data_IF_382807912745
#
_entry.id   IF_382807912745
#
_cell.length_a   1.000
_cell.length_b   1.000
_cell.length_c   1.000
_cell.angle_alpha   90.00
_cell.angle_beta   90.00
_cell.angle_gamma   90.00
#
_symmetry.space_group_name_H-M   'P 1'
#
loop_
_entity.id
_entity.type
_entity.pdbx_description
1 polymer ?
#
# COMPACT_ATOMS: atom_id res chain seq x y z
N UNK A 1 4.97 -2.12 24.95
CA UNK A 1 5.28 -3.40 23.72
C UNK A 1 3.48 -3.97 23.38
N UNK A 2 3.54 -4.85 25.27
CA UNK A 2 2.71 -5.54 25.06
C UNK A 2 1.39 -5.71 24.43
N UNK A 3 0.58 -4.44 24.40
CA UNK A 3 -0.52 -4.21 23.84
C UNK A 3 -0.66 -4.30 22.21
N UNK A 4 0.43 -3.24 21.39
CA UNK A 4 0.81 -3.74 20.69
C UNK A 4 0.77 -5.25 20.01
N UNK A 5 1.71 -6.37 20.68
CA UNK A 5 1.73 -7.63 20.01
C UNK A 5 0.07 -7.83 20.50
N UNK A 6 -0.17 -7.75 21.43
CA UNK A 6 -1.91 -8.63 21.59
C UNK A 6 -2.74 -7.88 20.15
N UNK A 7 -2.45 -6.21 20.30
CA UNK A 7 -3.25 -5.99 19.03
C UNK A 7 -2.82 -6.70 17.37
N UNK A 8 -1.94 -6.79 16.97
CA UNK A 8 -1.59 -7.69 16.00
C UNK A 8 -1.83 -8.57 15.81
N UNK A 9 -1.98 -9.81 16.90
CA UNK A 9 -2.07 -10.96 16.85
C UNK A 9 -3.72 -11.20 16.93
N UNK A 10 -4.36 -10.40 17.47
CA UNK A 10 -5.82 -10.36 17.09
C UNK A 10 -6.47 -9.92 15.27
N UNK A 11 -5.73 -8.67 14.98
CA UNK A 11 -6.08 -8.66 13.61
C UNK A 11 -5.50 -9.46 12.56
N UNK A 12 -4.48 -10.31 12.94
CA UNK A 12 -4.42 -11.46 12.28
C UNK A 12 -4.84 -12.40 12.20
N UNK A 13 -5.43 -13.13 13.27
CA UNK A 13 -6.74 -13.75 13.09
C UNK A 13 -8.02 -13.27 12.41
N UNK A 14 -7.94 -11.98 12.55
CA UNK A 14 -9.08 -11.82 11.61
C UNK A 14 -8.96 -11.70 10.04
N UNK A 15 -7.82 -11.24 10.18
CA UNK A 15 -7.17 -11.26 8.69
C UNK A 15 -7.30 -13.03 8.00
N UNK A 16 -6.85 -13.64 8.86
CA UNK A 16 -7.07 -15.22 8.33
C UNK A 16 -8.26 -15.34 8.14
N UNK A 17 -9.04 -15.66 8.58
CA UNK A 17 -10.35 -15.64 8.13
C UNK A 17 -10.85 -15.14 7.14
N UNK A 18 -10.77 -13.68 6.74
CA UNK A 18 -11.04 -13.14 5.74
C UNK A 18 -10.43 -13.53 4.60
N UNK A 19 -9.07 -14.28 4.79
CA UNK A 19 -8.58 -14.69 3.77
C UNK A 19 -9.25 -16.18 3.41
N UNK A 20 -9.65 -16.67 4.32
CA UNK A 20 -10.33 -18.33 3.74
C UNK A 20 -11.63 -18.00 3.52
N UNK A 21 -12.41 -16.92 3.81
CA UNK A 21 -13.27 -16.30 3.25
C UNK A 21 -13.59 -16.39 1.79
N UNK A 22 -12.33 -15.20 1.29
CA UNK A 22 -12.07 -14.96 0.04
C UNK A 22 -10.82 -15.88 -1.03
N UNK A 23 -10.64 -16.73 -0.45
CA UNK A 23 -9.77 -17.71 -0.56
C UNK A 23 -10.62 -18.89 -1.65
N UNK A 24 -12.24 -18.91 -1.44
CA UNK A 24 -12.88 -19.48 -2.26
C UNK A 24 -13.37 -19.13 -2.56
N UNK A 25 -13.89 -17.87 -2.82
CA UNK A 25 -13.73 -16.88 -3.74
C UNK A 25 -13.10 -16.28 -5.16
N UNK A 26 -11.28 -16.64 -4.21
CA UNK A 26 -10.31 -16.51 -5.13
C UNK A 26 -10.12 -18.31 -6.29
N UNK A 27 -10.61 -18.98 -5.80
CA UNK A 27 -10.52 -20.54 -6.53
C UNK A 27 -11.55 -19.79 -7.72
N UNK A 28 -11.97 -19.66 -7.70
CA UNK A 28 -13.20 -18.64 -8.87
C UNK A 28 -13.00 -17.13 -9.24
N UNK A 29 -11.72 -16.85 -8.99
CA UNK A 29 -10.95 -15.52 -9.87
C UNK A 29 -9.48 -15.65 -10.19
N UNK A 30 -9.58 -15.03 -11.20
CA UNK A 30 -7.79 -14.86 -11.17
C UNK A 30 -7.15 -13.35 -11.19
N UNK A 31 -6.48 -13.64 -10.11
CA UNK A 31 -5.23 -12.82 -10.48
C UNK A 31 -4.41 -11.64 -11.44
N UNK A 32 -5.40 -10.95 -12.01
CA UNK A 32 -4.36 -10.02 -12.81
C UNK A 32 -2.97 -9.65 -12.06
N UNK A 33 -1.83 -10.07 -12.76
CA UNK A 33 -0.34 -10.45 -12.57
C UNK A 33 0.01 -8.36 -12.53
N UNK A 34 -0.21 -7.88 -13.52
CA UNK A 34 -0.25 -6.78 -13.71
C UNK A 34 -0.43 -5.58 -12.71
N UNK A 35 -1.99 -5.85 -12.20
CA UNK A 35 -2.56 -4.90 -11.67
C UNK A 35 -2.85 -5.36 -10.01
N UNK A 36 -2.31 -6.59 -9.49
CA UNK A 36 -2.74 -6.56 -8.44
C UNK A 36 -4.24 -7.06 -8.22
N UNK A 37 -5.37 -6.61 -8.81
CA UNK A 37 -6.84 -6.73 -8.50
C UNK A 37 -6.94 -7.72 -8.94
N UNK A 38 -8.23 -8.63 -7.90
CA UNK A 38 -8.85 -9.81 -7.66
C UNK A 38 -10.25 -9.52 -8.68
N UNK A 39 -10.13 -10.75 -9.61
CA UNK A 39 -11.12 -10.55 -10.73
C UNK A 39 -12.25 -11.95 -10.26
N UNK A 40 -13.52 -11.92 -9.76
CA UNK A 40 -13.71 -13.32 -9.95
C UNK A 40 -14.31 -14.12 -11.27
N UNK A 41 -14.57 -15.23 -11.10
CA UNK A 41 -14.66 -16.08 -11.86
C UNK A 41 -16.02 -15.86 -12.77
N UNK A 42 -16.02 -16.04 -14.21
CA UNK A 42 -17.47 -15.81 -14.13
C UNK A 42 -18.32 -14.21 -14.37
N UNK A 43 -17.67 -13.20 -13.97
CA UNK A 43 -18.19 -12.14 -13.75
C UNK A 43 -17.16 -11.30 -14.45
N UNK A 44 -17.39 -10.34 -14.66
CA UNK A 44 -16.96 -9.20 -15.51
C UNK A 44 -16.52 -8.07 -14.08
N UNK A 45 -16.38 -8.50 -13.00
CA UNK A 45 -16.20 -7.73 -11.88
C UNK A 45 -14.54 -7.82 -11.19
N UNK A 46 -14.13 -6.82 -10.45
CA UNK A 46 -13.55 -6.33 -9.92
C UNK A 46 -13.18 -5.78 -8.37
N UNK A 47 -12.84 -6.30 -7.64
CA UNK A 47 -12.85 -5.89 -6.36
C UNK A 47 -12.13 -5.04 -5.74
N UNK A 48 -12.44 -3.78 -4.98
CA UNK A 48 -11.71 -2.53 -5.07
C UNK A 48 -12.24 -2.18 -3.72
N UNK A 49 -10.91 -2.00 -2.20
CA UNK A 49 -11.22 -1.47 -1.34
C UNK A 49 -10.83 -0.09 -0.89
N UNK A 50 -11.56 1.10 -1.31
CA UNK A 50 -10.79 2.11 -1.14
C UNK A 50 -11.21 2.98 0.32
N UNK A 51 -10.44 3.88 0.75
CA UNK A 51 -10.72 4.05 2.08
C UNK A 51 -11.39 5.53 2.17
N UNK A 52 -11.77 6.63 0.77
CA UNK A 52 -12.36 7.26 0.38
C UNK A 52 -12.83 7.28 -1.02
N UNK A 53 -13.30 7.49 -1.43
CA UNK A 53 -14.10 8.21 -2.49
C UNK A 53 -13.22 8.91 -3.93
N UNK A 54 -12.20 9.53 -3.35
CA UNK A 54 -10.98 10.25 -4.29
C UNK A 54 -10.51 8.82 -4.87
N UNK A 55 -9.89 7.99 -4.11
CA UNK A 55 -9.07 6.73 -4.67
C UNK A 55 -9.89 5.85 -5.51
N UNK A 56 -11.15 6.25 -5.58
CA UNK A 56 -12.18 5.34 -6.70
C UNK A 56 -11.91 5.85 -8.17
N UNK A 57 -12.19 7.48 -7.46
CA UNK A 57 -11.77 8.29 -9.53
C UNK A 57 -9.97 8.31 -9.62
N UNK A 58 -9.32 8.20 -8.60
CA UNK A 58 -8.04 8.14 -9.06
C UNK A 58 -7.78 6.42 -10.05
N UNK A 59 -8.46 5.43 -8.98
CA UNK A 59 -8.13 3.56 -9.63
C UNK A 59 -8.72 4.20 -10.82
N UNK A 60 -9.70 4.49 -11.22
CA UNK A 60 -10.81 5.00 -12.34
C UNK A 60 -9.93 5.39 -13.67
N UNK A 61 -9.64 6.87 -13.03
CA UNK A 61 -8.83 7.47 -14.04
C UNK A 61 -7.12 6.73 -14.58
N UNK A 62 -6.60 6.06 -13.40
CA UNK A 62 -5.30 5.07 -14.12
C UNK A 62 -5.15 4.47 -14.55
N UNK A 63 -6.49 3.37 -14.02
CA UNK A 63 -6.35 1.92 -14.39
C UNK A 63 -7.19 1.96 -15.68
N UNK A 64 -8.20 2.72 -15.70
CA UNK A 64 -9.24 2.31 -16.72
C UNK A 64 -9.76 1.04 -16.78
N UNK A 65 -10.28 1.02 -15.62
CA UNK A 65 -11.00 -0.86 -15.51
C UNK A 65 -12.39 -0.82 -16.53
N UNK A 66 -12.15 -1.88 -17.37
CA UNK A 66 -13.54 -2.34 -18.29
C UNK A 66 -14.65 -2.51 -17.45
N UNK A 67 -13.91 -3.58 -16.42
CA UNK A 67 -14.80 -4.59 -15.38
C UNK A 67 -15.75 -3.71 -14.70
N UNK A 68 -17.17 -3.83 -13.94
CA UNK A 68 -17.72 -3.78 -13.07
C UNK A 68 -16.89 -3.42 -11.74
N UNK A 69 -17.06 -2.37 -10.87
CA UNK A 69 -16.13 -2.31 -9.71
C UNK A 69 -17.19 -2.70 -8.36
N UNK A 70 -16.65 -3.64 -7.60
CA UNK A 70 -17.22 -3.93 -6.58
C UNK A 70 -16.77 -3.73 -5.56
N UNK A 71 -17.30 -3.14 -4.24
CA UNK A 71 -16.71 -2.77 -2.79
C UNK A 71 -16.87 -3.89 -1.93
N UNK A 72 -15.77 -4.55 -1.13
CA UNK A 72 -16.25 -5.54 -0.08
C UNK A 72 -16.99 -4.77 0.63
N UNK A 73 -17.66 -5.54 1.65
CA UNK A 73 -18.39 -4.76 3.13
C UNK A 73 -17.40 -4.81 4.05
N UNK A 74 -16.26 -5.63 4.07
CA UNK A 74 -15.45 -5.27 5.14
C UNK A 74 -14.24 -3.98 4.42
N UNK A 75 -13.27 -3.44 5.44
CA UNK A 75 -12.05 -2.65 4.73
C UNK A 75 -10.99 -3.02 4.90
N UNK A 76 -10.88 -4.27 3.97
CA UNK A 76 -9.90 -5.33 4.20
C UNK A 76 -8.24 -4.37 3.48
N UNK A 77 -8.41 -3.50 2.65
CA UNK A 77 -7.26 -3.06 2.89
C UNK A 77 -6.76 -2.34 3.96
N UNK A 78 -7.54 -1.31 4.93
CA UNK A 78 -7.23 -0.62 5.80
C UNK A 78 -7.03 -1.69 6.92
N UNK A 79 -7.13 -2.87 7.38
CA UNK A 79 -7.04 -3.82 7.99
C UNK A 79 -5.50 -4.80 7.97
N UNK A 80 -5.48 -4.75 6.53
CA UNK A 80 -3.92 -5.09 6.33
C UNK A 80 -2.88 -4.06 6.51
N UNK A 81 -3.37 -2.94 5.94
CA UNK A 81 -2.73 -1.59 6.37
C UNK A 81 -2.04 -1.17 8.18
N UNK A 82 -3.20 -1.37 8.71
CA UNK A 82 -3.06 -1.41 10.63
C UNK A 82 -2.80 -2.52 10.92
N UNK A 83 -2.66 -3.56 10.00
CA UNK A 83 -1.80 -4.39 11.09
C UNK A 83 -0.37 -4.14 10.27
N UNK A 84 0.25 -3.92 9.50
CA UNK A 84 2.12 -3.18 8.81
C UNK A 84 1.72 -2.17 9.49
N UNK A 85 1.64 -1.24 10.03
CA UNK A 85 1.44 -0.19 11.13
C UNK A 85 2.00 -0.66 12.30
N UNK A 86 1.35 -1.83 12.90
CA UNK A 86 1.47 -2.47 14.03
C UNK A 86 2.93 -2.85 13.78
N UNK A 87 3.24 -3.53 12.43
CA UNK A 87 4.05 -4.46 12.64
C UNK A 87 5.57 -3.72 13.02
N UNK A 88 5.23 -2.63 11.96
CA UNK A 88 6.58 -1.71 11.77
C UNK A 88 6.61 -0.56 13.48
N UNK A 89 6.01 -0.94 14.13
CA UNK A 89 6.18 -0.20 15.70
C UNK A 89 6.60 -1.21 16.42
N UNK A 90 6.68 -2.70 16.36
CA UNK A 90 6.88 -3.92 16.71
C UNK A 90 8.36 -3.80 16.04
N UNK A 91 9.13 -3.25 14.79
CA UNK A 91 9.78 -3.42 14.01
C UNK A 91 10.50 -4.88 13.21
N UNK A 92 8.84 -5.32 13.32
CA UNK A 92 9.02 -6.60 12.43
C UNK A 92 8.69 -6.41 11.12
N UNK A 93 9.34 -5.41 10.20
CA UNK A 93 9.88 -4.59 8.60
C UNK A 93 9.51 -5.83 7.54
N UNK A 94 10.00 -7.16 8.34
CA UNK A 94 9.48 -8.25 6.63
C UNK A 94 8.07 -8.35 6.71
N UNK A 95 7.51 -8.54 8.11
CA UNK A 95 6.24 -8.54 8.17
C UNK A 95 5.17 -7.65 7.94
N UNK A 96 5.73 -6.49 8.02
CA UNK A 96 5.10 -5.07 7.46
C UNK A 96 4.97 -5.07 5.73
N UNK A 97 6.10 -5.18 5.31
CA UNK A 97 6.81 -5.04 4.02
C UNK A 97 5.29 -6.30 3.31
N UNK A 98 5.00 -7.42 3.89
CA UNK A 98 3.90 -8.45 3.19
C UNK A 98 2.73 -7.99 3.47
N UNK A 99 2.28 -7.30 4.45
CA UNK A 99 0.92 -6.72 4.70
C UNK A 99 0.91 -5.73 4.23
N UNK A 100 1.82 -4.43 4.12
CA UNK A 100 1.28 -3.42 3.03
C UNK A 100 0.98 -4.28 1.39
N UNK A 101 2.12 -5.05 0.81
CA UNK A 101 1.64 -5.15 -0.40
C UNK A 101 0.52 -6.12 -0.12
N UNK A 102 -0.09 -6.66 0.49
CA UNK A 102 -1.71 -7.22 0.68
C UNK A 102 -2.64 -6.04 0.25
N UNK A 103 -2.51 -4.93 1.84
CA UNK A 103 -3.07 -3.60 1.38
C UNK A 103 -3.32 -2.98 0.06
N UNK A 104 -1.85 -3.27 -0.87
CA UNK A 104 -2.16 -2.27 -2.20
C UNK A 104 -2.72 -3.82 -3.19
N UNK A 105 -2.73 -4.99 -2.68
CA UNK A 105 -3.44 -5.82 -3.84
C UNK A 105 -4.80 -5.30 -3.93
N UNK A 106 -5.61 -5.39 -2.46
CA UNK A 106 -7.07 -4.78 -2.24
C UNK A 106 -7.14 -3.12 -2.79
N UNK A 107 -6.43 -2.46 -2.56
CA UNK A 107 -6.13 -0.51 -2.80
C UNK A 107 -5.00 -0.55 -3.70
N UNK A 108 -5.39 -0.43 -4.83
CA UNK A 108 -3.58 -0.26 -5.59
C UNK A 108 -3.26 0.95 -5.65
N UNK A 109 -4.36 2.06 -5.21
CA UNK A 109 -4.12 3.60 -4.81
C UNK A 109 -4.10 4.15 -3.99
N UNK A 110 -3.73 3.48 -2.26
CA UNK A 110 -3.53 3.59 -1.28
C UNK A 110 -2.25 3.74 -1.01
N UNK A 111 -2.15 5.52 -0.99
CA UNK A 111 -0.56 6.21 -0.90
C UNK A 111 -0.39 6.00 0.26
N UNK A 112 -0.84 5.99 1.91
CA UNK A 112 -0.54 5.51 2.83
C UNK A 112 0.42 4.02 2.95
N UNK A 113 0.01 2.89 2.47
CA UNK A 113 0.39 1.75 2.08
C UNK A 113 1.92 1.76 0.99
N UNK A 114 1.82 2.58 0.16
CA UNK A 114 2.77 3.12 -0.50
C UNK A 114 3.99 3.51 0.24
N UNK A 115 4.11 4.90 1.09
CA UNK A 115 4.66 5.49 1.99
C UNK A 115 5.08 4.04 3.48
N UNK A 116 4.49 3.73 3.69
CA UNK A 116 4.48 2.91 4.94
C UNK A 116 5.67 1.52 4.42
N UNK A 117 5.48 1.19 3.04
CA UNK A 117 5.96 0.50 2.12
C UNK A 117 7.34 0.36 2.21
N UNK A 118 7.28 2.23 1.66
CA UNK A 118 8.72 2.45 1.18
C UNK A 118 9.88 2.92 2.71
N UNK A 119 8.95 2.91 3.65
CA UNK A 119 9.50 3.16 5.05
C UNK A 119 10.31 1.35 5.50
N UNK A 120 9.35 0.66 5.43
CA UNK A 120 9.79 -0.93 5.72
C UNK A 120 11.47 -1.33 4.94
N UNK A 121 11.27 -0.70 3.38
CA UNK A 121 12.32 -0.76 2.53
C UNK A 121 13.68 0.08 2.92
N UNK A 122 13.61 1.31 3.78
CA UNK A 122 14.64 1.98 4.29
C UNK A 122 15.00 1.14 5.44
N UNK A 123 14.25 0.53 6.33
CA UNK A 123 14.68 -0.17 7.79
C UNK A 123 15.56 -1.64 7.15
N UNK A 124 15.12 -1.93 6.36
CA UNK A 124 15.29 -3.29 5.47
C UNK A 124 16.66 -2.84 4.66
N UNK A 125 17.48 -2.20 4.68
CA UNK A 125 18.37 -1.62 3.55
C UNK A 125 17.99 -2.32 2.19
N UNK A 126 16.77 -1.81 1.88
CA UNK A 126 16.88 -1.85 -0.12
C UNK A 126 16.45 -0.72 -0.63
N UNK A 127 17.45 0.00 -0.68
CA UNK A 127 16.95 1.01 -1.84
C UNK A 127 16.85 1.26 -2.53
N UNK A 128 16.71 0.37 -3.55
CA UNK A 128 16.52 0.49 -4.85
C UNK A 128 15.13 -0.24 -4.92
N UNK A 129 14.45 -0.94 -3.70
CA UNK A 129 13.10 -1.13 -3.57
C UNK A 129 12.70 0.23 -3.28
N UNK A 130 12.98 0.99 -1.94
CA UNK A 130 12.68 2.11 -1.86
C UNK A 130 12.01 3.19 -2.53
N UNK A 131 13.34 3.33 -3.46
CA UNK A 131 13.64 4.18 -5.05
C UNK A 131 11.77 3.97 -5.63
N UNK A 132 11.88 2.26 -5.87
CA UNK A 132 10.80 2.16 -7.13
C UNK A 132 9.63 2.23 -6.20
N UNK A 133 9.53 1.97 -4.71
CA UNK A 133 7.95 2.17 -4.35
C UNK A 133 7.58 3.66 -4.41
N UNK A 134 8.53 4.53 -4.12
CA UNK A 134 8.34 6.07 -3.66
C UNK A 134 8.22 6.50 -5.00
N UNK A 135 8.85 6.34 -6.15
CA UNK A 135 8.33 7.14 -7.46
C UNK A 135 7.00 6.22 -7.72
N UNK A 136 6.52 5.64 -7.47
CA UNK A 136 4.98 4.64 -7.83
C UNK A 136 4.50 5.33 -6.86
N UNK A 137 4.44 5.75 -5.97
CA UNK A 137 3.47 6.45 -4.71
C UNK A 137 2.85 8.17 -5.39
N UNK A 138 4.01 8.95 -6.17
CA UNK A 138 4.12 10.25 -6.54
C UNK A 138 2.63 10.13 -7.65
N UNK A 139 2.28 9.21 -8.20
CA UNK A 139 1.34 9.60 -9.35
C UNK A 139 -0.44 9.69 -8.43
N UNK A 140 -0.22 9.20 -6.83
CA UNK A 140 -0.96 8.94 -6.02
C UNK A 140 -1.06 10.38 -5.08
N UNK A 141 -0.30 10.95 -5.29
CA UNK A 141 -0.01 12.20 -4.28
C UNK A 141 -0.69 13.70 -4.74
N UNK A 142 -2.05 13.75 -3.79
CA UNK A 142 -3.24 14.59 -4.51
C UNK A 142 -3.19 15.94 -3.64
N UNK A 143 -2.47 15.85 -2.79
CA UNK A 143 -2.45 17.48 -2.05
C UNK A 143 -0.72 17.92 -1.05
N UNK A 144 -0.81 18.66 -1.32
CA UNK A 144 0.69 19.76 -0.84
C UNK A 144 0.79 18.62 0.17
N UNK A 145 0.23 18.10 1.08
CA UNK A 145 0.82 17.19 2.61
C UNK A 145 1.03 16.11 1.86
N UNK A 146 0.80 15.22 1.29
CA UNK A 146 1.13 14.10 0.59
C UNK A 146 2.29 14.44 -0.72
N UNK A 147 2.45 15.43 -1.26
CA UNK A 147 3.34 15.77 -2.41
C UNK A 147 4.66 16.15 -1.48
N UNK A 148 4.36 16.66 -0.03
CA UNK A 148 6.17 16.89 0.49
C UNK A 148 6.40 15.85 1.24
N UNK A 149 5.40 14.64 1.59
CA UNK A 149 5.90 13.55 2.26
C UNK A 149 6.54 12.39 1.17
N UNK A 150 6.15 12.42 -0.24
CA UNK A 150 6.94 11.92 -1.56
C UNK A 150 8.27 13.05 -1.58
N UNK A 151 8.39 13.93 -1.55
CA UNK A 151 9.79 15.27 -1.94
C UNK A 151 10.35 14.91 -0.65
N UNK A 152 10.28 14.19 0.58
CA UNK A 152 10.80 14.15 1.83
C UNK A 152 11.61 12.74 1.40
N UNK A 153 10.67 11.60 1.12
CA UNK A 153 11.20 10.24 0.62
C UNK A 153 12.20 9.98 -0.19
N UNK A 154 12.33 10.92 -1.15
CA UNK A 154 12.97 11.29 -2.31
C UNK A 154 14.36 12.15 -2.00
N UNK A 155 14.18 12.82 -0.83
CA UNK A 155 14.73 13.84 -0.74
C UNK A 155 16.39 12.64 0.54
N UNK A 156 15.52 11.90 1.14
CA UNK A 156 16.39 10.91 1.89
C UNK A 156 17.06 9.71 0.77
N UNK A 157 16.64 9.58 -0.36
CA UNK A 157 17.10 8.65 -1.36
C UNK A 157 18.14 9.23 -1.87
N UNK A 158 18.24 10.21 -2.15
CA UNK A 158 19.31 11.52 -2.72
C UNK A 158 20.58 11.24 -1.66
N UNK A 159 20.15 11.92 -0.51
CA UNK A 159 21.31 11.67 0.70
C UNK A 159 21.67 10.95 0.74
N UNK A 160 20.98 9.44 1.10
CA UNK A 160 21.68 8.22 1.15
C UNK A 160 22.86 7.65 -0.42
N UNK A 161 22.70 8.57 -1.53
CA UNK A 161 23.04 7.84 -2.46
C UNK A 161 23.91 9.18 -2.33
N UNK A 162 24.60 9.74 -1.54
CA UNK A 162 25.33 10.80 -1.75
C UNK A 162 25.53 12.07 -2.63
N UNK A 163 23.91 12.21 -3.32
CA UNK A 163 23.58 13.37 -4.11
C UNK A 163 23.20 14.47 -3.40
N UNK A 164 23.82 15.51 -2.74
CA UNK A 164 23.26 16.41 -1.81
C UNK A 164 22.96 17.14 -2.75
N UNK A 165 23.02 17.70 -3.89
CA UNK A 165 22.12 18.94 -4.51
C UNK A 165 20.62 18.08 -5.18
N UNK A 166 20.31 17.50 -5.42
CA UNK A 166 19.20 16.65 -5.09
C UNK A 166 18.67 16.30 -4.37
N UNK A 167 19.06 16.06 -3.30
CA UNK A 167 18.76 15.94 -1.79
C UNK A 167 18.07 17.25 -1.18
N UNK A 168 18.81 18.57 -1.13
CA UNK A 168 18.40 20.50 -0.94
C UNK A 168 17.29 20.01 -1.52
N UNK A 169 17.69 20.11 -2.79
CA UNK A 169 15.93 20.18 -3.99
C UNK A 169 14.77 19.57 -3.30
N UNK A 170 14.59 18.61 -3.12
CA UNK A 170 13.96 17.49 -2.61
C UNK A 170 13.28 17.99 -1.75
N UNK A 171 14.07 18.20 -0.88
CA UNK A 171 13.48 19.03 0.75
C UNK A 171 13.11 20.38 1.28
N UNK A 172 13.76 21.33 -0.44
CA UNK A 172 12.60 22.16 -0.27
C UNK A 172 11.66 22.51 -0.60
N UNK A 173 11.19 21.66 -2.08
CA UNK A 173 9.89 21.12 -2.65
C UNK A 173 8.81 20.69 -1.27
N UNK A 174 9.82 19.98 -0.45
CA UNK A 174 8.84 19.46 0.93
C UNK A 174 8.90 20.24 1.79
N UNK A 175 8.54 21.59 1.75
CA UNK A 175 8.36 23.19 2.55
C UNK A 175 7.25 23.48 1.89
#
# INVERSE_FOLDING_TARGET
SGDYDKAADILMKVLDVIELEYEDKRKAGMLDNHLNVRKSEGTDTIWLCTNHIMEYYIYACYFEPQQEILMPELPIAEYYRTYADLCVKLQKYKRAEDAYKKALCWNPVDLDSYLGLAECYKYLNMMSRYLDVTKQAYRFCCTRATMARYYRNMGFYYLSSYNTDMAKACYTYSN
#
